data_IF_347785370615
#
_entry.id   IF_347785370615
#
_cell.length_a   1.000
_cell.length_b   1.000
_cell.length_c   1.000
_cell.angle_alpha   90.00
_cell.angle_beta   90.00
_cell.angle_gamma   90.00
#
_symmetry.space_group_name_H-M   'P 1'
#
loop_
_entity.id
_entity.type
_entity.pdbx_description
1 polymer ?
#
# COMPACT_ATOMS: atom_id res chain seq x y z
N UNK A 1 -28.84 0.91 -14.87
CA UNK A 1 -28.27 -0.05 -14.11
C UNK A 1 -29.54 -1.21 -13.98
N UNK A 2 -29.81 -2.37 -14.89
CA UNK A 2 -30.65 -3.38 -14.87
C UNK A 2 -31.31 -3.63 -13.70
N UNK A 3 -32.25 -3.41 -12.97
CA UNK A 3 -33.15 -3.76 -12.00
C UNK A 3 -32.99 -5.56 -11.76
N UNK A 4 -32.11 -5.83 -11.20
CA UNK A 4 -32.94 -7.92 -11.31
C UNK A 4 -34.13 -8.26 -9.77
N UNK A 5 -34.83 -8.47 -10.44
CA UNK A 5 -35.76 -8.94 -9.35
C UNK A 5 -35.41 -10.14 -8.91
N UNK A 6 -35.19 -10.48 -7.54
CA UNK A 6 -34.55 -10.80 -6.95
C UNK A 6 -35.94 -11.83 -6.15
N UNK A 7 -36.10 -13.14 -5.51
CA UNK A 7 -36.59 -13.91 -4.58
C UNK A 7 -36.44 -12.75 -3.58
N UNK A 8 -37.53 -12.99 -2.14
CA UNK A 8 -37.57 -12.19 -1.04
C UNK A 8 -36.22 -12.54 -0.15
N UNK A 9 -35.60 -11.14 -0.24
CA UNK A 9 -34.14 -10.99 0.54
C UNK A 9 -33.08 -11.17 0.53
N UNK A 10 -33.25 -11.49 -1.38
CA UNK A 10 -31.97 -11.70 -1.94
C UNK A 10 -31.82 -10.65 -3.08
N UNK A 11 -30.75 -9.70 -3.05
CA UNK A 11 -30.55 -8.99 -4.45
C UNK A 11 -28.98 -9.31 -5.22
N UNK A 12 -29.20 -9.72 -6.42
CA UNK A 12 -27.85 -9.88 -6.93
C UNK A 12 -28.10 -8.33 -7.76
N UNK A 13 -26.30 -8.44 -7.83
CA UNK A 13 -25.98 -7.26 -8.32
C UNK A 13 -24.69 -7.66 -9.46
N UNK A 14 -25.02 -7.65 -10.15
CA UNK A 14 -23.43 -7.15 -11.60
C UNK A 14 -23.03 -5.89 -12.22
N UNK A 15 -21.72 -5.11 -11.55
CA UNK A 15 -21.02 -4.35 -11.38
C UNK A 15 -19.51 -5.06 -12.18
N UNK A 16 -18.71 -3.89 -12.53
CA UNK A 16 -17.66 -4.07 -13.04
C UNK A 16 -16.47 -4.42 -11.91
N UNK A 17 -15.88 -5.68 -11.44
CA UNK A 17 -15.03 -5.81 -10.04
C UNK A 17 -14.33 -4.70 -9.47
N UNK A 18 -14.06 -4.42 -8.42
CA UNK A 18 -13.80 -3.07 -7.78
C UNK A 18 -13.74 -1.92 -7.75
N UNK A 19 -15.42 -1.87 -8.44
CA UNK A 19 -15.85 -0.14 -8.38
C UNK A 19 -16.83 -0.89 -6.97
N UNK A 20 -17.32 0.72 -6.58
CA UNK A 20 -17.88 0.82 -5.44
C UNK A 20 -20.04 1.13 -6.33
N UNK A 21 -20.92 0.45 -5.30
CA UNK A 21 -21.81 0.97 -5.88
C UNK A 21 -22.83 1.23 -4.69
N UNK A 22 -23.46 2.81 -4.52
CA UNK A 22 -24.53 2.59 -3.79
C UNK A 22 -26.09 2.07 -4.09
N UNK A 23 -26.28 1.39 -3.20
CA UNK A 23 -27.52 0.76 -3.54
C UNK A 23 -29.04 1.32 -2.75
N UNK A 24 -29.89 2.01 -2.75
CA UNK A 24 -31.24 2.77 -2.52
C UNK A 24 -32.52 1.70 -2.85
N UNK A 25 -32.81 1.05 -1.39
CA UNK A 25 -33.93 0.56 -1.28
C UNK A 25 -34.82 1.46 -0.63
N UNK A 26 -36.13 1.67 -1.74
CA UNK A 26 -37.00 2.41 -2.01
C UNK A 26 -38.48 1.43 -1.80
N UNK A 27 -39.21 1.01 -0.10
CA UNK A 27 -40.20 0.63 -0.44
C UNK A 27 -41.47 1.34 -0.69
N UNK A 28 -42.10 1.13 -1.54
CA UNK A 28 -43.61 1.88 -2.09
C UNK A 28 -44.86 2.06 -0.70
N UNK A 29 -44.91 0.35 0.16
CA UNK A 29 -46.20 0.52 1.00
C UNK A 29 -46.12 1.23 1.71
N UNK A 30 -44.75 1.79 2.59
CA UNK A 30 -44.96 1.91 3.37
C UNK A 30 -43.81 4.03 3.89
N UNK A 31 -44.41 4.88 2.59
CA UNK A 31 -43.74 6.12 2.19
C UNK A 31 -42.22 6.32 1.71
N UNK A 32 -41.59 7.13 1.13
CA UNK A 32 -40.27 6.95 0.68
C UNK A 32 -39.07 6.59 1.78
N UNK A 33 -39.19 5.89 2.09
CA UNK A 33 -37.91 5.92 3.41
C UNK A 33 -36.86 5.35 2.11
N UNK A 34 -35.84 5.83 2.30
CA UNK A 34 -34.53 5.33 1.44
C UNK A 34 -33.79 5.21 2.34
N UNK A 35 -33.56 3.55 2.62
CA UNK A 35 -32.17 3.15 3.25
C UNK A 35 -31.19 3.32 2.20
N UNK A 36 -30.23 4.21 2.50
CA UNK A 36 -28.57 3.88 2.49
C UNK A 36 -27.87 3.00 2.61
N UNK A 37 -28.01 1.82 1.96
CA UNK A 37 -27.15 0.73 2.26
C UNK A 37 -25.17 1.31 2.21
N UNK A 38 -24.56 1.02 2.73
CA UNK A 38 -23.43 0.95 3.25
C UNK A 38 -22.67 0.94 1.51
N UNK A 39 -22.02 1.23 1.17
CA UNK A 39 -21.50 1.26 -0.07
C UNK A 39 -20.93 -0.12 -0.56
N UNK A 40 -21.34 -1.37 -1.35
CA UNK A 40 -20.66 -2.47 -1.89
C UNK A 40 -19.73 -2.26 -3.10
N UNK A 41 -18.93 -3.24 -2.59
CA UNK A 41 -17.34 -3.30 -3.98
C UNK A 41 -17.99 -4.29 -4.47
N UNK A 42 -17.97 -4.35 -5.65
CA UNK A 42 -18.24 -5.75 -6.31
C UNK A 42 -16.85 -6.65 -5.72
N UNK A 43 -17.06 -7.84 -5.51
CA UNK A 43 -16.14 -8.87 -5.43
C UNK A 43 -15.78 -9.15 -7.11
N UNK A 44 -13.96 -9.04 -6.91
CA UNK A 44 -13.67 -9.47 -8.44
C UNK A 44 -13.70 -10.83 -7.88
N UNK A 45 -13.76 -12.11 -8.92
CA UNK A 45 -13.69 -13.59 -9.12
C UNK A 45 -11.93 -13.65 -8.76
N UNK A 46 -12.03 -14.88 -7.99
CA UNK A 46 -10.80 -15.49 -7.65
C UNK A 46 -9.55 -15.55 -8.89
N UNK A 47 -10.32 -15.66 -10.41
CA UNK A 47 -9.53 -16.17 -10.85
C UNK A 47 -9.21 -14.88 -11.68
N UNK A 48 -10.07 -13.97 -11.29
CA UNK A 48 -9.18 -12.33 -11.90
C UNK A 48 -8.23 -11.33 -11.69
N UNK A 49 -7.59 -11.94 -10.81
CA UNK A 49 -6.03 -11.66 -9.95
C UNK A 49 -5.15 -12.21 -10.91
N UNK A 50 -4.31 -10.95 -11.20
CA UNK A 50 -2.57 -11.04 -12.38
C UNK A 50 -2.11 -12.83 -11.32
N UNK A 51 -1.98 -13.30 -12.26
CA UNK A 51 -0.94 -14.42 -11.57
C UNK A 51 0.77 -14.10 -11.14
N UNK A 52 1.18 -12.86 -11.75
CA UNK A 52 2.11 -12.41 -11.43
C UNK A 52 2.33 -11.75 -10.38
N UNK A 53 1.45 -11.25 -9.91
CA UNK A 53 1.05 -10.19 -8.58
C UNK A 53 1.18 -11.18 -7.46
N UNK A 54 0.20 -11.49 -7.76
CA UNK A 54 -0.42 -13.18 -6.49
C UNK A 54 1.59 -13.91 -6.50
N UNK A 55 1.72 -14.64 -7.29
CA UNK A 55 3.24 -14.74 -7.45
C UNK A 55 4.36 -14.09 -6.46
N UNK A 56 4.32 -12.41 -6.71
CA UNK A 56 5.00 -11.66 -6.13
C UNK A 56 4.25 -11.81 -4.79
N UNK A 57 3.46 -11.94 -4.06
CA UNK A 57 2.64 -11.96 -2.64
C UNK A 57 3.71 -13.20 -2.23
N UNK A 58 3.31 -14.02 -2.81
CA UNK A 58 3.42 -15.39 -2.24
C UNK A 58 5.47 -15.27 -2.29
N UNK A 59 6.26 -14.78 -2.90
CA UNK A 59 7.47 -14.80 -2.45
C UNK A 59 7.73 -13.76 -1.54
N UNK A 60 7.46 -12.48 -1.21
CA UNK A 60 7.09 -11.83 -0.07
C UNK A 60 6.73 -12.38 1.31
N UNK A 61 5.82 -13.71 0.96
CA UNK A 61 5.91 -14.57 2.38
C UNK A 61 7.02 -15.40 2.53
N UNK A 62 7.25 -15.79 1.25
CA UNK A 62 8.52 -16.92 1.69
C UNK A 62 9.55 -16.32 1.46
N UNK A 63 10.25 -15.22 1.16
CA UNK A 63 11.23 -14.57 1.44
C UNK A 63 11.54 -14.05 3.04
N UNK A 64 10.54 -13.81 3.85
CA UNK A 64 10.14 -13.36 5.08
C UNK A 64 8.95 -14.50 6.18
N UNK A 65 9.52 -15.43 6.02
CA UNK A 65 9.16 -16.73 6.91
C UNK A 65 8.98 -16.63 8.43
N UNK A 66 9.78 -15.54 8.99
CA UNK A 66 9.52 -15.22 10.63
C UNK A 66 8.47 -14.29 10.30
N UNK A 67 7.70 -14.34 9.43
CA UNK A 67 6.60 -12.84 9.73
C UNK A 67 5.22 -13.74 9.30
N UNK A 68 4.78 -14.34 10.19
CA UNK A 68 3.34 -15.35 10.11
C UNK A 68 2.48 -15.23 9.58
N UNK A 69 2.05 -13.71 9.98
CA UNK A 69 0.86 -13.12 9.15
C UNK A 69 0.91 -12.61 7.66
N UNK A 70 2.34 -12.92 7.23
CA UNK A 70 2.24 -12.75 5.56
C UNK A 70 1.96 -13.93 5.15
N UNK A 71 2.41 -15.28 5.51
CA UNK A 71 2.49 -16.48 5.39
C UNK A 71 0.57 -16.44 5.30
N UNK A 72 -0.25 -16.36 6.91
CA UNK A 72 -1.49 -16.27 6.71
C UNK A 72 -2.09 -16.12 5.89
N UNK A 73 -1.92 -14.28 5.49
CA UNK A 73 -2.52 -13.59 4.64
C UNK A 73 -2.07 -14.62 2.75
N UNK A 74 -1.42 -14.81 2.97
CA UNK A 74 -1.04 -15.80 1.72
C UNK A 74 -1.87 -16.98 1.51
N UNK A 75 -1.80 -17.55 2.95
CA UNK A 75 -2.87 -18.94 2.49
C UNK A 75 -3.93 -19.10 2.63
N UNK A 76 -4.72 -18.11 3.40
CA UNK A 76 -6.13 -17.89 3.63
C UNK A 76 -6.33 -16.49 2.07
N UNK A 77 -5.25 -16.23 1.11
CA UNK A 77 -6.12 -15.54 -0.18
C UNK A 77 -6.42 -14.43 0.52
N UNK A 78 -5.51 -13.37 1.63
CA UNK A 78 -6.37 -12.27 2.40
C UNK A 78 -6.74 -11.25 0.86
N UNK A 79 -5.80 -11.00 -0.48
CA UNK A 79 -5.96 -10.20 -1.29
C UNK A 79 -7.20 -9.64 -1.51
N UNK A 80 -8.53 -11.41 -1.50
CA UNK A 80 -9.73 -11.53 -2.08
C UNK A 80 -10.75 -10.61 -0.77
N UNK A 81 -9.82 -10.17 0.45
CA UNK A 81 -10.96 -8.96 0.96
C UNK A 81 -11.29 -8.28 0.58
N UNK A 82 -12.80 -7.72 0.97
CA UNK A 82 -13.43 -6.34 0.15
C UNK A 82 -13.07 -5.42 1.30
N UNK A 83 -13.29 -5.66 2.55
CA UNK A 83 -13.41 -4.78 3.98
C UNK A 83 -12.05 -4.83 4.72
N UNK A 84 -11.17 -3.51 4.86
CA UNK A 84 -10.34 -3.95 6.15
C UNK A 84 -10.83 -2.98 6.67
N UNK A 85 -10.19 -3.97 8.24
CA UNK A 85 -10.31 -3.15 9.56
C UNK A 85 -8.52 -2.45 9.61
N UNK A 86 -8.58 -1.34 9.98
CA UNK A 86 -7.49 -0.72 9.24
C UNK A 86 -6.84 -0.26 11.00
N UNK A 87 -7.15 -1.37 12.60
CA UNK A 87 -6.41 -1.64 13.18
C UNK A 87 -6.09 -2.93 14.01
N UNK A 88 -6.84 -4.46 12.41
CA UNK A 88 -6.93 -5.65 12.82
C UNK A 88 -5.73 -6.38 11.37
N UNK A 89 -6.00 -5.33 10.35
CA UNK A 89 -5.52 -5.94 9.08
C UNK A 89 -4.08 -5.56 9.01
N UNK A 90 -3.12 -6.22 9.46
CA UNK A 90 -1.63 -6.46 9.00
C UNK A 90 -1.24 -6.37 7.61
N UNK A 91 -1.99 -6.65 6.58
CA UNK A 91 -1.13 -7.05 5.33
C UNK A 91 -2.56 -6.09 4.47
N UNK A 92 -2.87 -5.11 4.00
CA UNK A 92 -3.85 -4.50 3.07
C UNK A 92 -3.40 -4.21 1.86
N UNK A 93 -4.29 -4.56 0.99
CA UNK A 93 -3.92 -4.64 -0.87
C UNK A 93 -5.30 -3.81 -0.99
N UNK A 94 -5.11 -3.48 -2.54
CA UNK A 94 -6.13 -2.66 -3.18
C UNK A 94 -5.73 -3.34 -4.64
N UNK A 95 -6.83 -3.29 -5.85
CA UNK A 95 -6.57 -3.46 -7.40
C UNK A 95 -7.44 -2.86 -8.19
N UNK A 96 -6.63 -2.71 -9.09
CA UNK A 96 -6.91 -2.56 -10.25
C UNK A 96 -8.09 -2.89 -11.00
N UNK A 97 -9.23 -2.10 -11.33
CA UNK A 97 -11.09 -2.92 -11.54
C UNK A 97 -10.64 -3.31 -13.48
N UNK A 98 -9.52 -3.38 -13.81
CA UNK A 98 -9.42 -3.81 -14.89
C UNK A 98 -9.94 -5.13 -15.03
N UNK A 99 -10.26 -6.09 -16.31
CA UNK A 99 -10.61 -7.30 -16.27
C UNK A 99 -9.20 -8.14 -16.06
N UNK A 100 -8.46 -8.15 -15.86
CA UNK A 100 -7.52 -8.72 -14.84
C UNK A 100 -6.83 -7.99 -13.62
N UNK A 101 -7.06 -8.00 -12.21
CA UNK A 101 -6.65 -7.17 -11.45
C UNK A 101 -5.28 -7.33 -11.25
N UNK A 102 -4.58 -5.70 -11.27
CA UNK A 102 -3.29 -5.76 -10.66
C UNK A 102 -3.29 -5.14 -10.01
N UNK A 103 -2.03 -5.45 -8.78
CA UNK A 103 -1.88 -4.51 -7.47
C UNK A 103 -1.68 -3.56 -7.48
N UNK A 104 -2.25 -2.81 -6.86
CA UNK A 104 -1.73 -0.86 -6.79
C UNK A 104 -1.57 -0.58 -5.68
N UNK A 105 -2.20 -1.00 -4.90
CA UNK A 105 -1.80 -0.67 -2.84
C UNK A 105 -1.27 -1.89 -2.20
N UNK A 106 -0.42 -1.58 -1.92
CA UNK A 106 0.28 -2.42 0.00
C UNK A 106 0.73 -1.67 0.28
N UNK A 107 -0.04 -2.46 1.88
CA UNK A 107 0.39 -1.92 2.95
C UNK A 107 0.32 -3.00 3.59
N UNK A 108 1.42 -2.62 4.62
CA UNK A 108 2.43 -3.87 5.52
C UNK A 108 2.09 -3.10 7.01
N UNK A 109 1.28 -3.29 8.08
CA UNK A 109 1.54 -2.47 8.75
C UNK A 109 1.64 -4.08 10.34
N UNK A 110 2.56 -4.10 11.13
CA UNK A 110 2.32 -4.92 12.05
C UNK A 110 2.51 -4.24 13.29
N UNK A 111 1.93 -4.40 14.54
CA UNK A 111 1.47 -4.33 16.12
C UNK A 111 2.85 -3.69 16.20
N UNK A 112 3.03 -2.60 17.21
CA UNK A 112 3.85 -1.80 17.68
C UNK A 112 4.82 -2.38 18.72
N UNK A 113 4.53 -3.14 19.22
CA UNK A 113 4.87 -4.16 20.12
C UNK A 113 5.80 -5.57 19.23
N UNK A 114 5.47 -5.43 18.16
CA UNK A 114 6.11 -6.76 17.25
C UNK A 114 7.80 -6.72 17.32
N UNK A 115 8.40 -7.84 17.04
CA UNK A 115 9.56 -7.99 16.81
C UNK A 115 10.11 -8.34 15.42
N UNK A 116 8.67 -8.62 14.78
CA UNK A 116 8.40 -8.65 13.23
C UNK A 116 9.44 -7.85 12.48
N UNK A 117 10.17 -8.33 11.29
CA UNK A 117 11.04 -7.26 10.66
C UNK A 117 11.11 -7.70 9.55
N UNK A 118 10.85 -6.86 8.23
CA UNK A 118 11.20 -7.21 6.72
C UNK A 118 12.58 -7.39 6.64
N UNK A 119 12.87 -8.56 5.87
CA UNK A 119 14.32 -8.48 5.93
C UNK A 119 15.05 -8.88 4.27
N UNK A 120 14.04 -9.07 3.82
CA UNK A 120 13.66 -9.03 2.52
C UNK A 120 12.75 -8.28 1.31
N UNK A 121 12.65 -7.75 0.60
CA UNK A 121 11.66 -7.07 -0.11
C UNK A 121 11.55 -6.36 -1.06
N UNK A 122 10.99 -7.78 -1.99
CA UNK A 122 11.13 -7.71 -3.94
C UNK A 122 10.02 -7.24 -4.17
N UNK A 123 9.82 -5.97 -4.70
CA UNK A 123 8.36 -5.30 -5.29
C UNK A 123 8.12 -5.38 -6.70
N UNK A 124 9.54 -6.17 -7.66
CA UNK A 124 10.03 -6.09 -9.01
C UNK A 124 8.49 -6.38 -9.58
N UNK A 125 7.84 -7.83 -9.33
CA UNK A 125 6.15 -7.67 -9.30
C UNK A 125 5.37 -7.37 -9.97
N UNK A 126 5.06 -6.02 -9.06
CA UNK A 126 3.70 -5.05 -8.72
C UNK A 126 3.87 -3.88 -9.37
N UNK A 127 4.06 -3.60 -11.07
CA UNK A 127 4.60 -3.21 -11.90
C UNK A 127 3.47 -1.87 -11.81
N UNK A 128 2.08 -2.41 -11.32
CA UNK A 128 0.78 -1.30 -11.72
C UNK A 128 0.83 -0.72 -10.20
N UNK A 129 1.83 -0.74 -9.60
CA UNK A 129 1.86 -0.62 -8.16
C UNK A 129 1.46 1.40 -7.79
N UNK A 130 0.78 1.69 -6.92
CA UNK A 130 0.82 3.02 -7.10
C UNK A 130 1.02 3.67 -5.35
N UNK A 131 0.83 2.83 -4.14
CA UNK A 131 0.81 2.77 -2.86
C UNK A 131 1.46 2.13 -2.58
N UNK A 132 2.68 1.91 -1.92
CA UNK A 132 3.17 1.20 -0.63
C UNK A 132 3.76 1.71 0.68
N UNK A 133 3.20 1.29 1.38
CA UNK A 133 3.82 1.73 2.64
C UNK A 133 3.76 0.41 3.65
N UNK A 134 4.67 0.62 4.14
CA UNK A 134 5.30 -0.30 5.35
C UNK A 134 6.07 0.70 6.10
N UNK A 135 5.44 0.70 7.39
CA UNK A 135 5.72 1.69 9.27
C UNK A 135 6.21 0.49 9.76
N UNK A 136 6.47 -0.57 9.21
CA UNK A 136 7.18 -1.45 10.36
C UNK A 136 8.69 -1.48 10.09
N UNK A 137 9.35 -1.96 11.35
CA UNK A 137 10.76 -1.75 11.12
C UNK A 137 11.11 -3.47 9.70
N UNK A 138 11.70 -2.46 9.08
CA UNK A 138 12.31 -3.29 7.52
C UNK A 138 14.21 -3.13 8.00
N UNK A 139 14.36 -4.33 8.18
CA UNK A 139 15.44 -4.58 8.13
C UNK A 139 16.44 -5.27 6.88
N UNK A 140 16.12 -4.26 6.03
CA UNK A 140 16.59 -4.60 4.67
C UNK A 140 17.94 -3.26 4.25
N UNK A 141 18.34 -3.97 3.64
CA UNK A 141 19.78 -3.43 3.34
C UNK A 141 19.84 -2.41 1.61
N UNK A 142 18.92 -3.07 0.57
CA UNK A 142 18.52 -2.81 -0.53
C UNK A 142 17.17 -2.79 -0.83
N UNK A 143 16.63 -1.74 -1.76
CA UNK A 143 15.34 -1.61 -2.29
C UNK A 143 15.35 -1.26 -3.71
N UNK A 144 15.23 -2.10 -4.31
CA UNK A 144 14.95 -1.94 -5.97
C UNK A 144 13.69 -1.34 -6.44
N UNK A 145 13.51 -0.01 -7.15
CA UNK A 145 11.77 0.23 -7.43
C UNK A 145 11.83 0.08 -8.56
N UNK A 146 12.98 -0.15 -9.52
CA UNK A 146 13.03 0.49 -11.16
C UNK A 146 11.98 -0.30 -11.49
N UNK A 147 11.39 -1.16 -11.00
CA UNK A 147 10.14 -1.37 -11.96
C UNK A 147 8.72 -0.51 -11.40
N UNK A 148 8.73 -0.13 -10.33
CA UNK A 148 7.27 0.33 -9.55
C UNK A 148 7.20 1.78 -10.15
N UNK A 149 7.24 1.79 -11.81
CA UNK A 149 7.02 3.56 -12.44
C UNK A 149 6.23 4.30 -12.29
N UNK A 150 4.54 3.78 -11.91
CA UNK A 150 3.53 4.48 -11.32
C UNK A 150 3.88 4.88 -9.84
N UNK A 151 4.62 4.45 -8.78
CA UNK A 151 4.77 4.60 -7.70
C UNK A 151 4.34 6.08 -7.74
N UNK A 152 3.20 6.12 -6.40
CA UNK A 152 2.54 7.55 -6.30
C UNK A 152 2.79 7.87 -4.84
N UNK A 153 2.72 6.90 -3.91
CA UNK A 153 3.46 6.73 -2.53
C UNK A 153 4.39 5.93 -1.84
N UNK A 154 5.46 6.63 -1.74
CA UNK A 154 6.09 5.72 -0.69
C UNK A 154 6.52 6.23 0.58
N UNK A 155 5.86 4.66 1.73
CA UNK A 155 6.31 5.57 2.74
C UNK A 155 7.20 3.88 3.64
N UNK A 156 8.43 4.54 4.10
CA UNK A 156 9.31 3.10 4.37
C UNK A 156 10.70 3.41 5.44
N UNK A 157 10.22 2.60 6.48
CA UNK A 157 11.06 2.51 7.43
C UNK A 157 12.13 1.88 7.57
N UNK A 158 13.54 2.08 7.55
CA UNK A 158 14.63 0.93 7.45
C UNK A 158 16.01 1.72 7.77
N UNK A 159 16.23 1.00 8.91
CA UNK A 159 17.81 1.75 9.32
C UNK A 159 19.16 1.13 8.80
N UNK A 160 18.54 0.02 7.99
CA UNK A 160 20.12 -0.58 7.14
C UNK A 160 20.00 -0.18 6.06
N UNK A 161 19.07 0.25 5.24
CA UNK A 161 19.21 0.83 3.82
C UNK A 161 20.28 2.25 3.92
N UNK A 162 21.30 1.76 2.90
CA UNK A 162 22.21 2.57 2.84
C UNK A 162 21.87 3.49 1.88
N UNK A 163 21.31 3.49 0.62
CA UNK A 163 20.89 4.61 -0.87
C UNK A 163 19.87 4.02 -0.91
N UNK A 164 18.99 4.91 -1.99
CA UNK A 164 17.56 4.71 -2.22
C UNK A 164 17.59 5.54 -3.64
N UNK A 165 17.21 4.89 -4.49
CA UNK A 165 17.57 5.54 -5.68
C UNK A 165 15.77 5.19 -6.59
N UNK A 166 15.21 7.11 -6.35
CA UNK A 166 13.53 6.54 -6.68
C UNK A 166 13.51 7.32 -8.61
N UNK A 167 15.14 7.51 -8.86
CA UNK A 167 14.84 8.15 -10.19
C UNK A 167 14.42 7.56 -11.02
N UNK A 168 13.39 6.37 -10.71
CA UNK A 168 12.70 5.90 -12.02
C UNK A 168 10.91 5.66 -11.90
N UNK A 169 10.86 6.34 -10.52
CA UNK A 169 9.38 6.98 -10.11
C UNK A 169 9.39 8.07 -10.50
N UNK A 170 9.15 8.72 -11.35
CA UNK A 170 8.10 10.16 -11.89
C UNK A 170 6.83 10.69 -11.61
N UNK A 171 6.03 9.49 -11.11
CA UNK A 171 5.02 9.87 -10.64
C UNK A 171 4.48 10.10 -8.97
N UNK A 172 6.06 10.05 -8.64
CA UNK A 172 5.59 10.18 -6.59
C UNK A 172 5.50 11.52 -6.93
N UNK A 173 4.58 11.72 -5.67
CA UNK A 173 3.69 12.72 -5.37
C UNK A 173 3.79 12.80 -3.45
N UNK A 174 4.45 11.35 -2.75
CA UNK A 174 4.61 11.32 -1.33
C UNK A 174 5.50 10.45 -1.49
N UNK A 175 6.87 10.67 -0.14
CA UNK A 175 7.96 9.97 0.07
C UNK A 175 8.25 10.65 1.34
N UNK A 176 7.63 9.22 1.95
CA UNK A 176 8.40 9.19 3.69
C UNK A 176 9.38 8.25 4.01
N UNK A 177 10.45 8.75 4.78
CA UNK A 177 11.59 7.72 5.08
C UNK A 177 12.05 7.78 6.32
N UNK A 178 12.62 7.05 7.30
CA UNK A 178 12.78 7.03 8.75
C UNK A 178 13.23 6.04 9.39
N UNK A 179 13.38 5.96 11.04
CA UNK A 179 13.12 5.25 11.87
C UNK A 179 12.20 5.16 12.84
N UNK A 180 11.71 4.39 13.48
CA UNK A 180 10.42 4.21 14.77
C UNK A 180 10.98 4.62 15.64
N UNK A 181 10.32 4.96 16.65
CA UNK A 181 10.75 5.29 18.23
C UNK A 181 10.64 3.69 18.43
N UNK A 182 11.78 3.25 19.36
CA UNK A 182 12.23 1.83 19.87
C UNK A 182 11.53 1.61 21.11
N UNK A 183 11.29 3.27 22.08
CA UNK A 183 10.54 3.22 23.43
C UNK A 183 11.93 3.16 24.13
N UNK A 184 13.00 3.08 23.76
CA UNK A 184 14.32 3.08 24.89
C UNK A 184 15.05 4.58 24.82
N UNK A 185 14.02 5.68 24.45
CA UNK A 185 14.16 7.12 24.50
C UNK A 185 15.39 7.42 23.46
N UNK A 186 15.59 6.69 22.58
CA UNK A 186 16.46 7.09 21.31
C UNK A 186 15.99 6.39 20.53
N UNK A 187 15.86 7.31 19.25
CA UNK A 187 15.67 6.95 17.88
C UNK A 187 17.27 6.57 17.22
N UNK A 188 17.27 5.69 16.33
CA UNK A 188 18.46 5.02 16.27
C UNK A 188 18.51 5.74 14.02
N UNK A 189 19.59 6.45 14.15
CA UNK A 189 20.07 6.89 12.92
C UNK A 189 19.97 5.68 12.11
N UNK A 190 19.21 6.31 10.66
CA UNK A 190 19.15 5.54 9.78
C UNK A 190 20.80 5.25 9.40
N UNK A 191 20.89 4.49 7.98
CA UNK A 191 22.47 4.27 7.77
C UNK A 191 22.11 5.17 6.23
N UNK A 192 21.23 5.39 5.94
CA UNK A 192 20.89 5.98 4.53
C UNK A 192 21.36 7.55 4.18
N UNK A 193 22.58 7.32 3.36
CA UNK A 193 23.74 8.33 3.15
C UNK A 193 23.15 8.99 1.91
N UNK A 194 22.60 8.12 1.09
CA UNK A 194 22.61 8.56 -0.15
C UNK A 194 20.89 8.09 -0.67
N UNK A 195 20.61 9.37 -0.83
CA UNK A 195 19.29 9.28 -1.80
C UNK A 195 18.68 10.64 -3.17
N UNK A 196 18.74 9.62 -4.07
CA UNK A 196 18.18 9.99 -5.45
C UNK A 196 16.55 10.22 -6.17
N UNK A 197 16.30 11.70 -5.60
CA UNK A 197 15.34 11.74 -6.11
C UNK A 197 14.95 12.76 -7.76
N UNK A 198 16.08 11.92 -8.26
CA UNK A 198 16.11 12.92 -9.83
C UNK A 198 15.03 12.54 -10.94
N UNK A 199 14.15 13.36 -10.96
CA UNK A 199 13.25 13.40 -11.81
C UNK A 199 11.37 12.88 -11.26
N UNK A 200 11.95 12.63 -9.36
CA UNK A 200 10.42 13.18 -9.23
C UNK A 200 9.83 14.39 -8.68
N UNK A 201 9.29 15.03 -10.44
CA UNK A 201 9.41 16.34 -10.26
C UNK A 201 7.58 16.59 -10.21
N UNK A 202 6.85 15.72 -9.65
CA UNK A 202 6.12 15.94 -9.44
C UNK A 202 5.33 15.38 -7.48
N UNK A 203 6.76 15.41 -6.81
CA UNK A 203 6.64 15.31 -5.52
C UNK A 203 5.98 16.94 -4.65
N UNK A 204 5.24 16.37 -3.73
CA UNK A 204 4.43 17.26 -3.21
C UNK A 204 4.78 17.27 -1.54
N UNK A 205 4.59 16.32 -1.39
CA UNK A 205 5.09 15.86 0.77
C UNK A 205 6.46 14.98 0.85
N UNK A 206 7.43 15.87 1.20
CA UNK A 206 8.32 14.84 2.05
C UNK A 206 8.73 14.48 3.49
N UNK A 207 8.89 13.91 3.51
CA UNK A 207 9.47 13.44 4.96
C UNK A 207 10.85 12.93 4.93
N UNK A 208 11.30 13.40 6.13
CA UNK A 208 13.03 12.50 6.47
C UNK A 208 13.35 12.43 7.41
N UNK A 209 13.04 11.38 8.47
CA UNK A 209 13.51 11.83 9.59
C UNK A 209 15.04 10.83 9.92
N UNK A 210 15.99 11.08 11.32
CA UNK A 210 16.48 10.32 11.24
C UNK A 210 17.75 9.77 10.50
N UNK A 211 17.55 10.09 9.22
CA UNK A 211 19.14 10.12 8.45
C UNK A 211 20.38 10.44 8.00
N UNK A 212 20.90 9.93 7.79
CA UNK A 212 22.63 10.36 7.37
C UNK A 212 23.20 10.98 6.88
N UNK A 213 22.17 11.78 5.93
CA UNK A 213 21.98 12.73 4.41
C UNK A 213 23.48 13.42 4.94
N UNK A 214 24.32 14.22 3.91
CA UNK A 214 24.67 15.41 4.87
C UNK A 214 24.20 16.44 3.80
N UNK A 215 23.49 16.11 2.39
CA UNK A 215 22.98 17.33 1.87
C UNK A 215 21.89 16.72 1.15
N UNK A 216 20.59 17.50 0.46
CA UNK A 216 20.06 17.29 -0.13
C UNK A 216 19.49 18.46 -1.22
N UNK A 217 19.34 18.41 -2.04
CA UNK A 217 18.48 18.78 -3.35
C UNK A 217 17.13 18.88 -4.04
N UNK A 218 16.91 19.82 -3.26
CA UNK A 218 14.78 20.38 -3.47
C UNK A 218 15.01 21.04 -4.23
N UNK A 219 15.66 22.08 -4.73
CA UNK A 219 14.91 23.25 -6.23
C UNK A 219 14.24 22.40 -7.22
N UNK A 220 14.87 21.52 -7.51
CA UNK A 220 14.06 20.59 -8.56
C UNK A 220 11.93 20.64 -8.63
N UNK A 221 11.73 20.72 -7.07
CA UNK A 221 10.20 20.17 -6.78
C UNK A 221 9.35 21.41 -7.11
N UNK A 222 9.10 21.95 -7.94
CA UNK A 222 8.38 22.73 -7.88
C UNK A 222 6.40 22.89 -7.24
N UNK A 223 6.88 21.57 -6.96
CA UNK A 223 5.21 21.26 -6.36
C UNK A 223 5.13 20.65 -4.64
N UNK A 224 6.35 20.55 -4.33
CA UNK A 224 6.93 20.95 -3.14
C UNK A 224 6.12 21.46 -2.14
N UNK A 225 5.10 21.04 -1.17
CA UNK A 225 4.18 22.11 -0.04
C UNK A 225 4.43 21.60 1.27
N UNK A 226 4.78 20.34 1.07
CA UNK A 226 5.20 19.71 2.96
C UNK A 226 6.74 19.46 2.91
N UNK A 227 7.67 19.88 3.62
CA UNK A 227 8.98 19.07 4.33
C UNK A 227 8.81 19.10 5.10
N UNK A 228 8.90 18.01 6.16
CA UNK A 228 9.39 18.05 7.38
C UNK A 228 11.04 17.39 6.98
N UNK A 229 11.83 17.71 7.74
CA UNK A 229 13.60 17.00 7.97
C UNK A 229 13.61 17.11 9.68
N UNK A 230 13.23 15.73 10.20
CA UNK A 230 13.94 15.63 11.30
C UNK A 230 14.85 14.64 11.92
N UNK A 231 15.75 15.63 12.72
CA UNK A 231 17.19 14.68 13.51
C UNK A 231 18.38 13.94 12.36
N UNK A 232 18.49 15.17 11.83
CA UNK A 232 18.92 14.38 10.06
C UNK A 232 20.67 15.22 10.16
#
# INVERSE_FOLDING_TARGET
MPAVSGKEGAFVFTGKPGEYYMCSITNSNYGNWCMETPQIKVARNSDNYSPADIAGLKKLAADNPNITQLKEFVDSKGWERENWNSYQDVIRTDWSTDEVGRLTHLAIEFDWSSKDTISQLDLSAFTELKYFDCENFMNIEKLDLSKNTKLEHLHVYSKNLESLDLSKCPELQYFGFGTRYTGEGSYQKTKLARLNLTGCSKLTELYLEHLSLTSLDISSFKRLNRLTIEYC
#
